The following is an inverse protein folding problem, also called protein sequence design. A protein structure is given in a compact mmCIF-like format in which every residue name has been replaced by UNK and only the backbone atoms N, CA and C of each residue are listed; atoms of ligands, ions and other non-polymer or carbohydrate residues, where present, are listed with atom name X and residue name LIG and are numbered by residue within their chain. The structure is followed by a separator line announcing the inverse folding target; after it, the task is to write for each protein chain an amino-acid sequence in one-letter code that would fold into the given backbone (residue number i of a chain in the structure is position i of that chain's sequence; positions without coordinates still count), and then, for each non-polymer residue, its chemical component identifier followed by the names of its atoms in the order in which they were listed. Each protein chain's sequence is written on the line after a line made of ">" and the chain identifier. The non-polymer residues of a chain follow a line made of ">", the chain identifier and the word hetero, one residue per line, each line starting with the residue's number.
data_IF_409730544046
#
_entry.id   IF_409730544046
#
_cell.length_a   1.000
_cell.length_b   1.000
_cell.length_c   1.000
_cell.angle_alpha   90.00
_cell.angle_beta   90.00
_cell.angle_gamma   90.00
#
_symmetry.space_group_name_H-M   'P 1'
#
loop_
_entity.id
_entity.type
_entity.pdbx_description
1 polymer ?
#
# COMPACT_ATOMS: atom_id res chain seq x y z
N UNK A 1 6.93 -31.49 -43.02
CA UNK A 1 7.72 -30.01 -42.91
C UNK A 1 7.76 -29.58 -42.13
N UNK A 2 9.11 -28.86 -41.96
CA UNK A 2 9.41 -28.05 -40.18
C UNK A 2 8.35 -27.00 -40.04
N UNK A 3 8.24 -27.30 -39.01
CA UNK A 3 7.20 -25.62 -38.51
C UNK A 3 7.79 -24.09 -38.09
N UNK A 4 7.83 -23.37 -38.64
CA UNK A 4 8.39 -22.20 -38.39
C UNK A 4 8.31 -21.60 -36.56
N UNK A 5 9.35 -21.25 -35.95
CA UNK A 5 9.08 -20.79 -34.73
C UNK A 5 8.57 -19.33 -34.22
N UNK A 6 7.52 -19.47 -33.93
CA UNK A 6 6.56 -17.68 -33.25
C UNK A 6 7.59 -17.12 -32.38
N UNK A 7 7.01 -15.74 -32.75
CA UNK A 7 7.76 -14.72 -31.66
C UNK A 7 7.45 -15.37 -30.14
N UNK A 8 5.88 -15.44 -30.00
CA UNK A 8 5.37 -16.00 -28.82
C UNK A 8 6.25 -17.16 -27.82
N UNK A 9 6.02 -18.44 -28.69
CA UNK A 9 6.91 -19.09 -28.67
C UNK A 9 8.52 -18.80 -28.30
N UNK A 10 9.31 -18.07 -29.25
CA UNK A 10 10.65 -17.66 -28.78
C UNK A 10 10.38 -17.11 -27.05
N UNK A 11 9.58 -15.96 -27.00
CA UNK A 11 9.55 -15.32 -25.98
C UNK A 11 9.03 -16.24 -24.11
N UNK A 12 8.85 -17.36 -24.48
CA UNK A 12 8.41 -18.38 -23.95
C UNK A 12 9.74 -19.06 -23.61
N UNK A 13 10.76 -19.24 -23.91
CA UNK A 13 12.20 -19.49 -23.96
C UNK A 13 12.56 -18.31 -22.94
N UNK A 14 12.60 -17.40 -23.41
CA UNK A 14 13.28 -16.56 -22.22
C UNK A 14 12.31 -16.53 -20.92
N UNK A 15 11.15 -16.55 -20.68
CA UNK A 15 10.38 -16.36 -19.37
C UNK A 15 10.72 -18.11 -18.54
N UNK A 16 11.01 -19.00 -19.17
CA UNK A 16 11.37 -20.27 -18.49
C UNK A 16 13.31 -20.47 -18.50
N UNK A 17 13.79 -19.30 -18.73
CA UNK A 17 15.14 -19.76 -19.13
C UNK A 17 15.93 -19.60 -17.33
N UNK A 18 16.25 -20.64 -16.36
CA UNK A 18 16.57 -20.96 -15.34
C UNK A 18 18.01 -21.04 -15.30
N UNK A 19 19.01 -20.50 -16.31
CA UNK A 19 20.22 -21.08 -16.54
C UNK A 19 21.06 -22.46 -16.17
N UNK A 20 19.99 -23.53 -16.33
CA UNK A 20 20.65 -25.01 -16.63
C UNK A 20 21.54 -25.55 -17.90
N UNK A 21 22.15 -25.88 -17.34
CA UNK A 21 23.12 -26.81 -18.25
C UNK A 21 22.45 -26.72 -20.17
N UNK A 22 21.41 -27.46 -20.08
CA UNK A 22 20.94 -27.66 -21.47
C UNK A 22 20.70 -26.48 -22.08
N UNK A 23 20.05 -25.64 -20.96
CA UNK A 23 19.99 -24.37 -21.45
C UNK A 23 20.82 -23.44 -21.80
N UNK A 24 22.06 -23.20 -21.23
CA UNK A 24 22.71 -22.47 -21.60
C UNK A 24 23.53 -23.09 -22.81
N UNK A 25 23.71 -24.30 -23.35
CA UNK A 25 24.69 -24.84 -24.15
C UNK A 25 23.01 -24.61 -25.33
N UNK A 26 21.96 -24.75 -25.47
CA UNK A 26 21.09 -24.17 -26.18
C UNK A 26 21.08 -22.42 -26.67
N UNK A 27 21.67 -21.92 -25.66
CA UNK A 27 21.99 -20.45 -26.03
C UNK A 27 23.19 -19.88 -26.44
N UNK A 28 24.56 -21.25 -26.24
CA UNK A 28 25.77 -20.91 -27.32
C UNK A 28 25.36 -21.37 -28.75
N UNK A 29 24.62 -22.38 -28.46
CA UNK A 29 24.09 -22.98 -30.05
C UNK A 29 23.80 -21.66 -30.65
N UNK A 30 22.47 -21.02 -30.51
CA UNK A 30 21.88 -19.66 -31.35
C UNK A 30 23.15 -19.15 -31.19
N UNK A 31 23.53 -18.54 -30.42
CA UNK A 31 24.65 -17.65 -30.81
C UNK A 31 25.78 -17.74 -31.83
N UNK A 32 26.30 -18.89 -31.68
CA UNK A 32 27.12 -19.40 -32.95
C UNK A 32 26.23 -19.41 -34.48
N UNK A 33 24.85 -19.81 -34.27
CA UNK A 33 24.40 -20.27 -36.20
C UNK A 33 23.89 -18.46 -36.19
N UNK A 34 23.57 -17.69 -35.23
CA UNK A 34 23.87 -16.33 -35.45
C UNK A 34 24.94 -15.62 -36.30
N UNK A 35 25.94 -15.99 -35.20
CA UNK A 35 27.70 -15.26 -35.86
C UNK A 35 27.48 -16.15 -37.50
N UNK A 36 27.26 -17.06 -37.40
CA UNK A 36 27.73 -17.82 -38.81
C UNK A 36 26.79 -17.14 -40.06
N UNK A 37 25.97 -16.85 -39.52
CA UNK A 37 25.05 -16.05 -40.60
C UNK A 37 24.95 -14.66 -41.04
N UNK A 38 25.80 -13.87 -39.35
CA UNK A 38 26.30 -12.77 -40.29
C UNK A 38 27.43 -12.45 -40.85
N UNK A 39 28.05 -13.30 -40.34
CA UNK A 39 29.66 -13.46 -41.42
C UNK A 39 29.65 -14.19 -42.83
N UNK A 40 28.13 -15.09 -42.96
CA UNK A 40 27.98 -15.35 -44.42
C UNK A 40 27.37 -13.82 -45.09
N UNK A 41 26.81 -13.02 -44.72
CA UNK A 41 25.95 -11.86 -45.35
C UNK A 41 27.21 -10.30 -45.18
N UNK A 42 27.94 -10.61 -44.81
CA UNK A 42 29.21 -10.16 -44.43
C UNK A 42 28.70 -8.59 -43.42
N UNK A 43 27.81 -8.90 -42.50
CA UNK A 43 27.54 -8.10 -41.53
C UNK A 43 28.23 -9.05 -40.02
N UNK A 44 28.09 -7.69 -38.98
CA UNK A 44 28.63 -8.69 -37.48
C UNK A 44 28.18 -7.23 -36.43
N UNK A 45 26.31 -6.58 -36.89
CA UNK A 45 25.87 -5.90 -36.07
C UNK A 45 25.03 -6.53 -35.04
N UNK A 46 24.38 -7.56 -35.23
CA UNK A 46 23.29 -8.29 -34.18
C UNK A 46 24.16 -8.76 -32.98
N UNK A 47 25.09 -9.05 -33.25
CA UNK A 47 26.00 -9.60 -32.05
C UNK A 47 26.64 -8.57 -30.94
N UNK A 48 26.37 -7.32 -31.29
CA UNK A 48 27.09 -6.47 -30.58
C UNK A 48 25.98 -5.80 -29.55
N UNK A 49 26.68 -5.35 -28.59
CA UNK A 49 25.92 -4.85 -26.83
C UNK A 49 25.15 -3.34 -27.94
N UNK A 50 25.64 -2.92 -29.05
CA UNK A 50 25.21 -1.48 -29.37
C UNK A 50 24.18 -1.76 -30.58
N UNK A 51 23.68 -3.58 -31.10
CA UNK A 51 22.81 -3.95 -31.54
C UNK A 51 21.28 -3.37 -31.27
N UNK A 52 20.41 -2.71 -32.16
CA UNK A 52 19.18 -2.35 -31.32
C UNK A 52 18.28 -3.01 -30.86
N UNK A 53 18.87 -4.51 -30.73
CA UNK A 53 17.76 -5.27 -30.25
C UNK A 53 18.07 -5.45 -28.50
N UNK A 54 19.47 -5.61 -28.29
CA UNK A 54 20.45 -5.61 -27.09
C UNK A 54 20.04 -4.29 -26.43
N UNK A 55 20.28 -2.87 -26.81
CA UNK A 55 20.11 -1.64 -26.24
C UNK A 55 18.05 -1.86 -25.79
N UNK A 56 17.70 -2.38 -26.66
CA UNK A 56 15.83 -2.48 -26.47
C UNK A 56 15.84 -3.18 -25.15
N UNK A 57 16.27 -4.03 -25.41
CA UNK A 57 16.57 -5.19 -24.26
C UNK A 57 16.65 -4.59 -22.68
N UNK A 58 17.91 -3.99 -23.12
CA UNK A 58 18.35 -3.29 -21.38
C UNK A 58 18.07 -2.29 -21.52
N UNK A 59 17.02 -1.55 -22.07
CA UNK A 59 16.32 -0.51 -21.92
C UNK A 59 15.83 -0.63 -19.93
N UNK A 60 16.20 0.59 -19.48
CA UNK A 60 15.07 0.63 -18.04
C UNK A 60 13.46 1.08 -18.51
N UNK A 61 12.11 0.68 -17.80
CA UNK A 61 11.34 0.84 -18.51
C UNK A 61 11.26 2.47 -17.91
N UNK A 62 10.55 3.67 -18.57
CA UNK A 62 10.38 4.58 -18.01
C UNK A 62 9.84 4.88 -16.56
N UNK A 63 10.72 5.90 -15.92
CA UNK A 63 10.55 5.99 -14.66
C UNK A 63 8.90 6.38 -14.60
N UNK A 64 8.19 5.72 -13.61
CA UNK A 64 7.12 5.90 -13.01
C UNK A 64 6.62 7.38 -13.26
N UNK A 65 5.70 8.32 -13.70
CA UNK A 65 5.38 9.85 -13.59
C UNK A 65 5.74 9.94 -11.93
N UNK A 66 6.67 10.76 -11.79
CA UNK A 66 6.70 11.74 -10.09
C UNK A 66 5.05 11.81 -10.01
N UNK A 67 4.70 11.13 -8.18
CA UNK A 67 3.79 10.72 -7.53
C UNK A 67 2.38 12.61 -8.05
N UNK A 68 1.94 11.98 -8.20
CA UNK A 68 0.80 13.57 -8.44
C UNK A 68 0.59 13.99 -7.11
N UNK A 69 0.76 13.56 -6.08
CA UNK A 69 0.51 13.89 -4.76
C UNK A 69 1.62 13.14 -3.18
N UNK A 70 1.99 14.19 -2.73
CA UNK A 70 3.24 14.66 -1.87
C UNK A 70 2.86 12.82 -0.93
N UNK A 71 4.18 12.39 -0.63
CA UNK A 71 4.10 10.96 0.14
C UNK A 71 5.56 11.14 1.45
N UNK A 72 4.79 11.19 2.51
CA UNK A 72 3.31 11.62 2.99
C UNK A 72 2.64 12.28 2.69
N UNK A 73 1.06 12.17 2.61
CA UNK A 73 -0.06 13.33 2.97
C UNK A 73 0.06 14.46 4.01
N UNK A 74 0.14 15.52 3.25
CA UNK A 74 -0.51 16.40 4.95
C UNK A 74 -2.05 16.31 5.53
N UNK A 75 -2.14 15.34 6.57
CA UNK A 75 -3.09 15.12 7.26
C UNK A 75 -3.06 15.76 8.50
N UNK A 76 -4.72 16.16 8.94
CA UNK A 76 -4.26 17.44 10.07
C UNK A 76 -4.32 16.02 10.99
N UNK A 77 -3.84 16.32 12.05
CA UNK A 77 -3.86 14.91 13.39
C UNK A 77 -5.06 15.68 14.35
N UNK A 78 -5.48 14.53 15.10
CA UNK A 78 -6.57 14.68 15.78
C UNK A 78 -6.56 13.07 16.60
N UNK A 79 -6.24 13.33 18.20
CA UNK A 79 -5.84 12.01 19.41
C UNK A 79 -7.42 12.18 19.64
N UNK A 80 -7.54 11.00 20.09
CA UNK A 80 -8.69 10.20 20.54
C UNK A 80 -8.91 11.02 22.60
N UNK A 81 -7.22 11.24 23.01
CA UNK A 81 -7.42 11.19 24.24
C UNK A 81 -7.87 12.74 24.69
N UNK A 82 -8.03 13.31 24.03
CA UNK A 82 -8.53 14.76 24.12
C UNK A 82 -10.14 14.83 24.17
N UNK A 83 -10.65 14.13 23.21
CA UNK A 83 -11.67 13.94 22.78
C UNK A 83 -13.23 14.48 23.68
N UNK A 84 -13.79 15.55 23.87
CA UNK A 84 -14.96 16.31 24.69
C UNK A 84 -15.78 15.08 25.32
N UNK A 85 -16.22 13.98 24.71
CA UNK A 85 -16.86 12.80 25.26
C UNK A 85 -16.49 12.80 26.34
N UNK A 86 -15.24 12.57 26.91
CA UNK A 86 -14.70 11.97 27.90
C UNK A 86 -14.71 10.06 28.01
N UNK A 87 -14.89 9.24 26.83
CA UNK A 87 -15.04 8.14 26.13
C UNK A 87 -13.68 7.89 25.31
N UNK A 88 -12.60 8.92 25.35
CA UNK A 88 -11.62 8.33 24.32
C UNK A 88 -11.31 7.06 23.90
N UNK A 89 -11.17 6.41 25.19
CA UNK A 89 -10.38 4.99 25.07
C UNK A 89 -11.39 3.86 23.79
N UNK A 90 -12.23 4.87 23.37
CA UNK A 90 -13.03 3.65 22.44
C UNK A 90 -13.73 4.44 20.95
N UNK A 91 -12.92 5.12 20.88
CA UNK A 91 -12.76 6.42 19.72
C UNK A 91 -11.90 6.55 18.63
N UNK A 92 -10.89 5.91 18.81
CA UNK A 92 -9.99 5.36 17.74
C UNK A 92 -10.56 5.34 16.06
N UNK A 93 -11.65 4.84 15.72
CA UNK A 93 -12.10 4.59 14.78
C UNK A 93 -13.09 6.28 14.29
N UNK A 94 -13.35 6.41 15.54
CA UNK A 94 -14.12 7.92 14.81
C UNK A 94 -13.00 9.24 14.90
N UNK A 95 -12.40 9.33 15.81
CA UNK A 95 -10.98 10.40 15.44
C UNK A 95 -10.08 9.92 14.04
N UNK A 96 -10.02 8.95 13.63
CA UNK A 96 -9.79 8.38 12.49
C UNK A 96 -10.39 8.89 11.24
N UNK A 97 -11.27 8.40 11.05
CA UNK A 97 -12.50 9.05 10.23
C UNK A 97 -13.00 10.80 10.51
N UNK A 98 -12.38 11.26 11.14
CA UNK A 98 -12.34 12.54 11.37
C UNK A 98 -11.29 13.22 10.52
N UNK A 99 -10.20 12.73 11.13
CA UNK A 99 -8.95 13.08 10.19
C UNK A 99 -9.00 12.98 8.71
N UNK A 100 -9.12 12.17 8.30
CA UNK A 100 -9.90 11.57 6.68
C UNK A 100 -10.81 12.90 6.49
N UNK A 101 -11.88 13.12 6.97
CA UNK A 101 -13.26 14.57 6.81
C UNK A 101 -12.37 15.67 7.12
N UNK A 102 -11.39 16.01 7.65
CA UNK A 102 -11.01 17.28 7.81
C UNK A 102 -9.38 17.41 6.96
N UNK A 103 -9.10 16.38 6.07
CA UNK A 103 -8.49 16.33 4.83
C UNK A 103 -9.37 16.97 3.43
N UNK A 104 -10.19 16.68 3.83
CA UNK A 104 -11.17 17.45 2.72
C UNK A 104 -11.74 18.50 3.27
N UNK A 105 -11.18 18.77 3.90
CA UNK A 105 -11.28 20.73 5.03
C UNK A 105 -13.41 20.57 4.77
N UNK A 106 -13.82 19.46 5.67
CA UNK A 106 -15.68 19.05 6.04
C UNK A 106 -15.51 19.45 7.44
N UNK A 107 -14.39 19.23 8.62
CA UNK A 107 -14.57 19.03 10.19
C UNK A 107 -13.48 20.03 10.23
N UNK A 108 -13.24 20.67 11.47
CA UNK A 108 -11.91 20.71 12.12
C UNK A 108 -11.21 20.50 13.58
N UNK A 109 -12.23 19.60 13.82
CA UNK A 109 -11.93 18.43 14.95
C UNK A 109 -12.55 17.26 14.93
N UNK A 110 -11.90 16.01 15.79
CA UNK A 110 -12.72 15.27 15.66
C UNK A 110 -14.12 15.16 17.13
N UNK A 111 -13.66 15.98 17.99
CA UNK A 111 -14.85 16.87 18.53
C UNK A 111 -16.00 17.24 17.36
N UNK A 112 -15.76 17.79 16.62
CA UNK A 112 -17.15 18.37 15.71
C UNK A 112 -17.47 17.33 14.65
N UNK A 113 -16.88 16.59 14.60
CA UNK A 113 -17.06 15.30 13.70
C UNK A 113 -18.24 14.27 14.70
N UNK A 114 -17.62 14.11 16.08
CA UNK A 114 -18.17 13.09 16.85
C UNK A 114 -19.71 13.94 17.09
N UNK A 115 -19.76 14.97 17.17
CA UNK A 115 -21.49 15.53 16.76
C UNK A 115 -22.14 15.37 15.76
N UNK A 116 -21.63 15.58 14.64
CA UNK A 116 -22.80 14.94 13.55
C UNK A 116 -22.34 13.12 13.68
N UNK A 117 -21.32 12.03 14.08
CA UNK A 117 -21.56 10.98 14.07
C UNK A 117 -22.47 10.19 15.19
N UNK A 118 -22.87 11.11 15.81
CA UNK A 118 -23.43 10.63 16.90
C UNK A 118 -25.29 10.63 16.21
N UNK A 119 -25.41 11.00 14.97
CA UNK A 119 -26.74 11.47 14.98
C UNK A 119 -26.93 9.73 14.32
N UNK A 120 -25.80 9.14 13.49
CA UNK A 120 -25.81 8.15 13.13
C UNK A 120 -25.48 6.86 13.74
N UNK A 121 -25.14 6.93 14.76
CA UNK A 121 -24.40 5.67 15.90
C UNK A 121 -23.25 6.08 16.62
N UNK A 122 -23.03 4.99 17.00
CA UNK A 122 -21.48 4.78 17.86
C UNK A 122 -20.65 4.73 17.18
N UNK A 123 -19.70 5.02 18.13
CA UNK A 123 -17.82 5.25 17.65
C UNK A 123 -17.47 4.28 17.26
N UNK A 124 -17.53 3.12 17.08
CA UNK A 124 -17.36 2.12 17.08
C UNK A 124 -17.92 1.15 15.66
N UNK A 125 -19.07 1.76 15.53
CA UNK A 125 -19.88 0.99 14.43
C UNK A 125 -19.25 1.48 12.71
N UNK A 126 -18.66 0.73 11.97
CA UNK A 126 -18.23 1.54 10.28
C UNK A 126 -19.87 1.75 9.92
N UNK A 127 -21.08 1.47 9.64
CA UNK A 127 -21.91 2.02 9.26
C UNK A 127 -22.84 3.44 9.77
N UNK A 128 -22.34 3.88 11.09
CA UNK A 128 -22.53 5.28 11.87
C UNK A 128 -21.13 6.18 10.94
N UNK A 129 -19.66 5.73 10.94
CA UNK A 129 -18.70 6.62 10.44
C UNK A 129 -19.08 6.69 8.97
N UNK A 130 -19.59 5.85 8.29
CA UNK A 130 -19.82 5.86 6.56
C UNK A 130 -20.77 6.89 6.18
N UNK A 131 -21.91 6.92 7.39
CA UNK A 131 -22.83 7.50 7.00
C UNK A 131 -22.45 9.33 7.55
N UNK A 132 -22.14 9.51 8.54
CA UNK A 132 -21.17 10.78 8.58
C UNK A 132 -20.38 11.63 7.76
N UNK A 133 -19.35 10.38 7.29
CA UNK A 133 -18.40 10.91 6.10
C UNK A 133 -19.69 11.35 4.84
N UNK A 134 -20.71 10.48 4.22
CA UNK A 134 -21.39 10.78 3.19
C UNK A 134 -22.32 11.93 3.83
N UNK A 135 -22.97 12.06 5.06
CA UNK A 135 -23.83 13.45 4.77
C UNK A 135 -22.69 14.62 4.90
N UNK A 136 -21.22 14.24 5.23
CA UNK A 136 -20.73 15.91 4.35
C UNK A 136 -20.46 15.64 3.57
N UNK A 137 -20.44 15.17 2.27
CA UNK A 137 -21.04 15.04 1.22
C UNK A 137 -19.55 14.12 0.22
N UNK A 138 -18.90 13.50 1.24
CA UNK A 138 -17.67 12.36 1.11
C UNK A 138 -18.38 10.83 0.51
N UNK A 139 -17.44 10.97 -0.92
CA UNK A 139 -18.09 9.34 -1.08
C UNK A 139 -16.91 8.49 -0.11
N UNK A 140 -17.39 7.65 0.60
CA UNK A 140 -17.17 6.69 1.76
C UNK A 140 -17.56 5.80 1.79
N UNK A 141 -16.32 4.35 1.80
CA UNK A 141 -16.65 3.29 1.36
C UNK A 141 -15.44 2.30 2.35
N UNK A 142 -15.94 1.20 3.05
CA UNK A 142 -15.68 0.42 3.73
C UNK A 142 -15.17 -1.10 3.28
N UNK A 143 -13.61 -1.52 3.57
CA UNK A 143 -13.48 -2.54 3.13
C UNK A 143 -12.82 -3.59 4.11
N UNK A 144 -13.15 -5.27 4.12
CA UNK A 144 -12.13 -6.00 4.98
C UNK A 144 -11.59 -7.00 4.14
N UNK A 145 -11.02 -6.49 2.83
CA UNK A 145 -10.49 -7.98 1.89
C UNK A 145 -9.03 -7.00 1.28
N UNK A 146 -8.64 -6.02 2.49
CA UNK A 146 -7.65 -4.98 1.69
C UNK A 146 -6.51 -5.74 1.48
N UNK A 147 -5.10 -5.30 0.18
CA UNK A 147 -3.81 -6.08 0.27
C UNK A 147 -3.08 -4.47 0.33
N UNK A 148 -1.73 -4.65 0.75
CA UNK A 148 -0.85 -3.47 0.64
C UNK A 148 -1.14 -2.31 -0.66
N UNK A 149 -0.87 -3.01 -1.71
CA UNK A 149 -0.78 -2.37 -3.34
C UNK A 149 -2.65 -1.55 -3.20
N UNK A 150 -3.46 -2.12 -2.04
CA UNK A 150 -4.61 -0.90 -2.65
C UNK A 150 -4.49 0.69 -1.35
N UNK A 151 -3.33 0.10 -0.42
CA UNK A 151 -3.13 1.31 0.58
C UNK A 151 -2.14 2.15 -0.57
N UNK A 152 -1.33 1.58 -1.06
CA UNK A 152 -0.46 2.59 -1.50
C UNK A 152 -1.35 3.10 -3.08
N UNK A 153 -2.06 2.67 -3.82
CA UNK A 153 -3.17 2.94 -4.77
C UNK A 153 -3.91 3.83 -4.20
N UNK A 154 -4.08 4.08 -2.79
CA UNK A 154 -5.07 5.03 -2.13
C UNK A 154 -4.10 6.76 -2.04
N UNK A 155 -2.79 6.33 -1.36
CA UNK A 155 -2.13 7.08 -1.12
C UNK A 155 -1.29 8.19 -2.76
N UNK A 156 -0.97 6.92 -3.74
CA UNK A 156 -0.84 7.61 -4.99
C UNK A 156 -1.38 8.57 -5.12
N UNK A 157 -2.99 8.16 -4.80
CA UNK A 157 -3.81 9.03 -5.39
C UNK A 157 -4.62 10.21 -4.66
N UNK A 158 -3.84 10.30 -3.81
CA UNK A 158 -4.06 11.56 -2.95
C UNK A 158 -4.89 11.37 -1.83
N UNK A 159 -5.40 10.22 -1.17
CA UNK A 159 -6.56 9.80 -0.24
C UNK A 159 -5.79 8.89 0.81
N UNK A 160 -5.73 9.63 1.80
CA UNK A 160 -5.46 9.04 3.35
C UNK A 160 -6.25 7.71 3.52
N UNK A 161 -5.92 6.81 4.49
CA UNK A 161 -6.66 5.64 4.34
C UNK A 161 -6.77 5.06 6.05
N UNK A 162 -7.98 5.37 6.34
CA UNK A 162 -8.09 4.79 7.62
C UNK A 162 -8.18 3.20 7.81
N UNK A 163 -7.20 2.75 8.67
CA UNK A 163 -7.02 1.33 8.39
C UNK A 163 -7.20 0.66 10.31
N UNK A 164 -8.36 -0.77 10.41
CA UNK A 164 -8.07 -1.24 11.28
C UNK A 164 -7.27 -2.83 11.30
N UNK A 165 -6.67 -2.52 12.36
CA UNK A 165 -5.71 -3.35 12.76
C UNK A 165 -5.76 -4.36 14.30
N UNK A 166 -4.87 -5.34 14.55
CA UNK A 166 -5.18 -5.69 15.81
C UNK A 166 -3.83 -5.58 16.28
N UNK A 167 -4.72 -4.63 17.32
CA UNK A 167 -3.19 -4.15 18.28
C UNK A 167 -3.13 -4.62 19.68
N UNK A 168 -3.13 -5.76 19.94
CA UNK A 168 -2.74 -6.79 21.35
C UNK A 168 -1.99 -7.69 20.80
N UNK A 169 -1.17 -8.67 21.63
CA UNK A 169 -0.15 -9.48 21.75
C UNK A 169 0.78 -9.37 20.42
N UNK A 170 1.65 -10.07 20.37
CA UNK A 170 3.18 -10.22 19.71
C UNK A 170 2.85 -9.95 17.94
N UNK A 171 3.86 -9.17 17.17
CA UNK A 171 3.20 -9.30 15.63
C UNK A 171 3.53 -10.93 14.87
N UNK A 172 3.80 -11.72 15.70
CA UNK A 172 3.60 -12.72 15.42
C UNK A 172 2.38 -13.81 15.82
N UNK A 173 1.74 -13.09 16.72
CA UNK A 173 0.44 -13.45 16.61
C UNK A 173 -0.38 -12.43 17.31
N UNK A 174 -1.04 -11.30 16.56
CA UNK A 174 -1.50 -10.46 16.84
C UNK A 174 -2.83 -11.27 16.91
N UNK A 175 -3.72 -9.81 18.09
CA UNK A 175 -5.09 -10.23 18.77
C UNK A 175 -5.93 -9.03 19.42
N UNK A 176 -7.11 -9.32 19.67
CA UNK A 176 -7.94 -7.92 20.08
C UNK A 176 -8.72 -7.52 19.38
N UNK A 177 -9.99 -7.04 19.56
CA UNK A 177 -10.76 -6.02 18.96
C UNK A 177 -10.67 -4.73 17.99
N UNK A 178 -9.44 -5.15 17.75
CA UNK A 178 -8.82 -3.95 16.78
C UNK A 178 -8.82 -2.56 17.25
N UNK A 179 -7.84 -1.80 16.14
CA UNK A 179 -7.40 -0.46 16.83
C UNK A 179 -7.31 0.53 15.14
N UNK A 180 -8.19 1.49 15.23
CA UNK A 180 -8.07 2.38 14.20
C UNK A 180 -7.01 3.44 14.02
N UNK A 181 -6.21 3.72 12.96
CA UNK A 181 -5.30 4.65 12.48
C UNK A 181 -5.40 5.26 11.18
N UNK A 182 -4.61 6.36 10.68
CA UNK A 182 -5.19 7.02 9.27
C UNK A 182 -3.70 6.65 8.42
N UNK A 183 -3.14 5.97 7.44
CA UNK A 183 -2.09 5.93 6.72
C UNK A 183 -2.47 6.96 6.26
N UNK A 184 -0.94 7.71 6.28
CA UNK A 184 -0.67 9.18 5.03
C UNK A 184 0.34 8.90 4.27
N UNK A 185 1.05 7.78 4.52
CA UNK A 185 2.14 7.77 2.97
C UNK A 185 2.95 5.93 3.61
N UNK A 186 3.54 5.93 2.70
CA UNK A 186 4.52 4.32 2.66
C UNK A 186 5.75 4.65 2.33
N UNK A 187 6.56 3.81 2.63
CA UNK A 187 8.37 3.82 2.02
C UNK A 187 8.25 2.67 2.54
N UNK A 188 9.85 2.40 1.20
CA UNK A 188 10.01 0.76 1.48
C UNK A 188 9.82 -0.10 2.71
N UNK A 189 9.81 0.49 3.94
CA UNK A 189 10.51 -0.54 5.06
C UNK A 189 9.05 -0.66 5.91
N UNK A 190 7.88 0.28 5.49
CA UNK A 190 6.82 0.33 6.04
C UNK A 190 5.80 1.54 5.87
N UNK A 191 4.57 1.84 6.57
CA UNK A 191 4.22 3.22 6.58
C UNK A 191 4.33 4.39 7.61
N UNK A 192 3.58 5.12 7.03
CA UNK A 192 3.40 6.27 7.60
C UNK A 192 2.28 6.65 8.27
N UNK A 193 2.01 6.77 9.77
CA UNK A 193 0.67 6.75 10.54
C UNK A 193 0.30 7.36 11.32
N UNK A 194 -0.76 8.71 11.23
CA UNK A 194 -1.24 9.17 11.97
C UNK A 194 -1.94 7.96 13.16
N UNK A 195 -1.97 7.75 14.66
CA UNK A 195 -2.52 6.69 15.35
C UNK A 195 -3.02 7.93 16.58
N UNK A 196 -4.47 7.65 16.09
CA UNK A 196 -5.37 8.75 17.35
C UNK A 196 -4.79 8.43 19.20
N UNK A 197 -4.54 7.36 19.28
CA UNK A 197 -4.01 7.03 20.54
C UNK A 197 -2.33 7.40 20.88
N UNK A 198 -1.49 7.24 20.13
CA UNK A 198 -0.21 7.81 20.45
C UNK A 198 1.07 6.58 19.68
N UNK A 199 2.03 6.04 20.58
CA UNK A 199 2.60 5.31 19.34
C UNK A 199 2.56 4.21 20.44
N UNK A 200 2.18 2.90 19.29
CA UNK A 200 2.10 1.69 19.44
C UNK A 200 2.87 0.66 19.39
N UNK A 201 3.22 0.09 20.50
CA UNK A 201 4.32 -0.91 20.63
C UNK A 201 4.05 -2.30 19.43
N UNK A 202 4.43 -1.97 18.27
CA UNK A 202 4.13 -2.95 17.18
C UNK A 202 4.70 -3.91 17.33
N UNK A 203 5.76 -4.30 17.98
CA UNK A 203 6.46 -5.78 18.24
C UNK A 203 5.65 -6.63 19.61
N UNK A 204 5.67 -6.08 20.67
CA UNK A 204 4.78 -6.93 21.70
C UNK A 204 3.57 -6.72 21.87
N UNK A 205 2.72 -5.49 21.27
CA UNK A 205 1.06 -5.31 21.50
C UNK A 205 1.23 -4.21 22.56
N UNK A 206 0.14 -3.56 22.25
CA UNK A 206 -0.24 -2.19 23.10
C UNK A 206 0.52 -1.01 22.24
N UNK A 207 -0.23 -0.05 23.64
CA UNK A 207 0.80 1.53 23.44
C UNK A 207 2.03 1.57 24.30
N UNK A 208 3.09 2.56 24.14
CA UNK A 208 4.02 3.10 25.16
C UNK A 208 3.70 3.77 25.88
N UNK A 209 3.97 5.08 26.28
CA UNK A 209 3.17 6.20 27.17
C UNK A 209 3.65 7.03 26.29
N UNK A 210 4.36 7.07 24.89
CA UNK A 210 4.12 8.24 24.13
C UNK A 210 2.96 8.52 23.56
N UNK A 211 2.29 10.01 24.12
CA UNK A 211 0.82 10.11 23.02
C UNK A 211 0.81 10.73 22.31
N UNK A 212 2.02 11.00 21.47
CA UNK A 212 2.36 11.24 20.03
C UNK A 212 2.34 10.35 18.95
N UNK A 213 1.09 10.23 18.21
CA UNK A 213 0.44 9.57 17.20
C UNK A 213 0.75 9.85 15.89
N UNK A 214 1.43 11.48 15.92
CA UNK A 214 0.98 11.89 14.52
C UNK A 214 2.46 11.27 14.23
N UNK A 215 2.26 11.15 12.59
CA UNK A 215 2.97 10.42 11.49
C UNK A 215 4.33 9.52 11.94
N UNK A 216 3.89 8.44 12.81
CA UNK A 216 4.55 7.56 13.13
C UNK A 216 5.13 6.73 12.15
N UNK A 217 6.32 6.07 11.98
CA UNK A 217 6.53 5.00 11.24
C UNK A 217 6.56 3.61 12.05
N UNK A 218 5.72 3.00 11.12
CA UNK A 218 4.98 1.58 11.11
C UNK A 218 5.54 0.41 9.91
N UNK A 219 6.76 -0.28 10.62
CA UNK A 219 7.52 -0.73 10.15
C UNK A 219 6.47 -1.71 9.38
N UNK A 220 6.51 -2.28 8.09
CA UNK A 220 5.61 -3.48 7.43
C UNK A 220 5.43 -4.94 8.23
N UNK A 221 6.86 -5.16 8.25
CA UNK A 221 7.04 -6.24 8.94
C UNK A 221 6.95 -6.37 10.10
N UNK A 222 6.10 -5.72 10.89
CA UNK A 222 5.33 -5.56 12.33
C UNK A 222 4.17 -5.09 12.08
N UNK A 223 3.76 -4.45 11.28
CA UNK A 223 2.53 -3.87 11.24
C UNK A 223 1.68 -4.61 10.34
N UNK A 224 2.03 -5.15 9.48
CA UNK A 224 1.39 -6.29 8.05
C UNK A 224 0.83 -7.56 8.57
N UNK A 225 1.14 -8.03 9.67
CA UNK A 225 0.47 -8.63 10.14
C UNK A 225 -0.23 -8.73 11.43
N UNK A 226 -0.35 -7.64 11.47
CA UNK A 226 -1.64 -7.13 12.61
C UNK A 226 -2.67 -6.69 12.02
N UNK A 227 -2.59 -6.18 10.48
CA UNK A 227 -3.29 -5.31 9.66
C UNK A 227 -4.36 -6.62 8.80
N UNK A 228 -3.37 -7.45 8.11
CA UNK A 228 -3.85 -8.37 7.47
C UNK A 228 -3.46 -10.06 7.93
N UNK A 229 -4.32 -10.20 9.79
CA UNK A 229 -4.09 -11.68 10.26
C UNK A 229 -3.92 -13.22 9.57
N UNK A 230 -2.78 -13.53 9.62
CA UNK A 230 -3.27 -14.79 8.51
C UNK A 230 -2.86 -14.33 7.19
N UNK A 231 -2.40 -13.68 6.49
CA UNK A 231 -2.18 -12.81 5.61
C UNK A 231 -3.46 -12.44 4.88
N UNK A 232 -4.53 -12.05 5.52
CA UNK A 232 -6.07 -11.74 4.58
C UNK A 232 -6.68 -10.93 5.52
N UNK A 233 -7.55 -10.28 5.14
CA UNK A 233 -8.73 -9.80 5.55
C UNK A 233 -8.21 -8.51 6.12
N UNK A 234 -7.87 -7.47 5.32
CA UNK A 234 -7.09 -6.18 5.71
C UNK A 234 -8.31 -4.78 5.71
N UNK A 235 -8.80 -4.71 6.80
CA UNK A 235 -9.57 -3.74 7.17
C UNK A 235 -8.93 -2.06 7.05
N UNK A 236 -10.17 -1.46 5.75
CA UNK A 236 -9.55 0.03 5.76
C UNK A 236 -10.44 0.79 4.83
N UNK A 237 -10.76 2.08 5.37
CA UNK A 237 -12.07 3.00 5.23
C UNK A 237 -11.42 4.17 4.55
N UNK A 238 -11.93 4.82 3.24
CA UNK A 238 -11.35 5.44 2.12
C UNK A 238 -12.53 6.36 2.33
N UNK A 239 -11.97 8.01 1.38
CA UNK A 239 -12.79 9.14 1.19
C UNK A 239 -12.06 9.45 0.19
N UNK A 240 -13.07 10.09 -0.78
CA UNK A 240 -13.16 10.94 -1.71
C UNK A 240 -13.90 12.12 -1.42
N UNK A 241 -13.30 13.33 -1.96
CA UNK A 241 -13.98 14.73 -1.74
C UNK A 241 -14.51 14.96 -3.16
#
# INVERSE_FOLDING_TARGET
>A
MPTPMTVARLMDRFQYFESKQQQQDAVAMLHDAIGRIEQQQGQAEILLEEAPWALRFSESPPAPPAPAFANPLVVPYFSQNDNASGTGYRECFSSSCAMLAAYWGKVSSDDAYNVIRAQYGDSTEAQAQLSALRSLGLEANFFTNGVTADLIKEIDAGRPVATGWLHKGPSSSPSGSGHWTVVTGYEASGWIHNDPNGEANLVGGGYTSNLNGKGQHYSAKNWDPRWRPGGSGGWFLVCKG
#
